data_IF_565347260977
#
_entry.id   IF_565347260977
#
_cell.length_a   1.000
_cell.length_b   1.000
_cell.length_c   1.000
_cell.angle_alpha   90.00
_cell.angle_beta   90.00
_cell.angle_gamma   90.00
#
_symmetry.space_group_name_H-M   'P 1'
#
loop_
_entity.id
_entity.type
_entity.pdbx_description
1 polymer ?
#
# COMPACT_ATOMS: atom_id res chain seq x y z
N UNK A 1 0.04 46.43 -29.70
CA UNK A 1 -0.18 45.03 -29.66
C UNK A 1 -0.05 44.32 -28.43
N UNK A 2 -1.45 44.19 -27.78
CA UNK A 2 -0.82 43.59 -26.82
C UNK A 2 -1.10 42.03 -26.71
N UNK A 3 -0.12 41.68 -26.31
CA UNK A 3 0.03 39.76 -26.20
C UNK A 3 -0.77 39.33 -25.28
N UNK A 4 -1.89 38.77 -25.90
CA UNK A 4 -2.56 37.74 -24.84
C UNK A 4 -2.28 36.64 -24.54
N UNK A 5 -1.37 36.11 -23.13
CA UNK A 5 -0.98 35.29 -22.55
C UNK A 5 -1.84 34.33 -21.93
N UNK A 6 -2.00 33.40 -22.94
CA UNK A 6 -2.76 31.91 -22.83
C UNK A 6 -2.20 31.46 -21.65
N UNK A 7 -2.92 31.73 -20.22
CA UNK A 7 -2.86 30.87 -19.27
C UNK A 7 -3.42 28.91 -19.12
N UNK A 8 -2.21 28.72 -19.09
CA UNK A 8 -2.41 27.17 -19.48
C UNK A 8 -2.96 26.73 -17.87
N UNK A 9 -4.02 26.31 -17.59
CA UNK A 9 -4.83 25.57 -16.94
C UNK A 9 -4.00 24.28 -16.89
N UNK A 10 -2.62 23.66 -15.76
CA UNK A 10 -2.79 22.80 -15.17
C UNK A 10 -3.79 22.07 -14.42
N UNK A 11 -4.34 21.29 -15.66
CA UNK A 11 -5.47 19.70 -14.59
C UNK A 11 -4.58 19.38 -13.83
N UNK A 12 -4.69 19.40 -12.48
CA UNK A 12 -4.27 18.88 -11.32
C UNK A 12 -4.73 17.30 -11.15
N UNK A 13 -4.12 16.31 -11.98
CA UNK A 13 -4.44 14.38 -12.05
C UNK A 13 -4.48 14.37 -10.58
N UNK A 14 -5.78 14.10 -10.31
CA UNK A 14 -5.98 13.85 -8.76
C UNK A 14 -5.09 12.03 -8.10
N UNK A 15 -4.02 12.46 -7.09
CA UNK A 15 -3.26 11.02 -7.25
C UNK A 15 -4.21 10.25 -6.93
N UNK A 16 -2.88 8.84 -7.47
CA UNK A 16 -3.36 7.75 -7.67
C UNK A 16 -3.83 6.82 -6.49
N UNK A 17 -5.27 6.41 -6.86
CA UNK A 17 -5.99 5.67 -5.56
C UNK A 17 -5.91 4.30 -5.73
N UNK A 18 -5.78 3.54 -4.63
CA UNK A 18 -6.22 2.18 -5.09
C UNK A 18 -7.22 1.38 -4.31
N UNK A 19 -7.70 0.63 -5.13
CA UNK A 19 -9.38 0.78 -4.27
C UNK A 19 -9.10 -1.38 -3.89
N UNK A 20 -9.23 -1.58 -2.86
CA UNK A 20 -9.27 -3.13 -2.73
C UNK A 20 -10.83 -3.59 -3.06
N UNK A 21 -10.29 -4.76 -2.87
CA UNK A 21 -11.81 -5.80 -3.42
C UNK A 21 -12.31 -6.66 -2.00
N UNK A 22 -12.20 -5.92 -0.75
CA UNK A 22 -13.28 -5.65 0.32
C UNK A 22 -14.58 -6.07 0.01
N UNK A 23 -15.17 -7.14 0.59
CA UNK A 23 -17.16 -7.07 0.09
C UNK A 23 -17.24 -6.55 1.35
N UNK A 24 -16.72 -6.77 2.79
CA UNK A 24 -17.61 -6.47 3.93
C UNK A 24 -17.48 -4.66 3.77
N UNK A 25 -16.97 -3.88 2.89
CA UNK A 25 -16.54 -2.48 3.33
C UNK A 25 -17.43 -1.76 1.97
N UNK A 26 -17.40 -0.34 2.24
CA UNK A 26 -18.09 0.24 0.78
C UNK A 26 -17.10 0.49 0.23
N UNK A 27 -17.24 1.09 -1.38
CA UNK A 27 -16.17 1.59 -2.05
C UNK A 27 -15.68 2.74 -1.31
N UNK A 28 -16.07 3.46 -0.92
CA UNK A 28 -15.56 4.70 -0.28
C UNK A 28 -14.27 4.19 0.90
N UNK A 29 -14.76 2.97 1.88
CA UNK A 29 -13.52 2.79 3.12
C UNK A 29 -12.76 1.42 2.59
N UNK A 30 -12.70 1.16 1.14
CA UNK A 30 -12.06 -0.04 0.24
C UNK A 30 -11.10 0.64 -0.19
N UNK A 31 -10.90 2.25 0.18
CA UNK A 31 -9.41 2.86 -0.49
C UNK A 31 -8.71 3.69 0.17
N UNK A 32 -7.07 3.46 -0.62
CA UNK A 32 -5.91 4.54 0.08
C UNK A 32 -5.58 5.01 -0.96
N UNK A 33 -4.94 6.36 -0.89
CA UNK A 33 -4.15 6.83 -1.81
C UNK A 33 -2.64 6.45 -2.31
N UNK A 34 -2.03 6.21 -2.87
CA UNK A 34 -0.61 6.40 -3.20
C UNK A 34 0.11 7.04 -2.14
N UNK A 35 0.25 8.33 -2.10
CA UNK A 35 1.36 9.34 -1.63
C UNK A 35 0.44 8.83 0.02
N UNK A 36 -0.18 8.68 0.50
CA UNK A 36 -0.14 8.00 1.47
C UNK A 36 -0.26 6.77 2.39
N UNK A 37 -0.15 6.06 1.23
CA UNK A 37 0.55 4.91 1.50
C UNK A 37 2.44 5.38 1.85
N UNK A 38 2.59 5.40 1.08
CA UNK A 38 4.40 6.16 0.38
C UNK A 38 4.91 6.68 1.95
N UNK A 39 3.67 8.18 2.40
CA UNK A 39 4.46 8.88 3.49
C UNK A 39 3.82 7.97 4.86
N UNK A 40 3.29 6.78 4.71
CA UNK A 40 3.14 5.74 6.31
C UNK A 40 3.99 4.98 6.21
N UNK A 41 4.88 4.86 4.90
CA UNK A 41 6.14 4.01 4.90
C UNK A 41 7.42 4.46 5.30
N UNK A 42 7.05 5.70 5.59
CA UNK A 42 8.10 6.21 6.35
C UNK A 42 8.26 6.18 7.85
N UNK A 43 7.58 6.11 8.42
CA UNK A 43 7.13 5.52 9.63
C UNK A 43 7.68 4.20 10.34
N UNK A 44 7.21 3.11 9.37
CA UNK A 44 8.12 1.75 9.23
C UNK A 44 9.37 1.58 10.12
N UNK A 45 9.31 0.62 11.24
CA UNK A 45 10.47 0.46 11.56
C UNK A 45 11.37 0.15 10.85
N UNK A 46 12.87 -0.17 11.15
CA UNK A 46 13.73 -0.74 10.53
C UNK A 46 13.05 -2.22 10.55
N UNK A 47 13.39 -2.79 9.10
CA UNK A 47 12.77 -4.20 8.87
C UNK A 47 13.13 -5.10 10.15
N UNK A 48 12.25 -5.90 10.30
CA UNK A 48 12.06 -7.07 11.46
C UNK A 48 12.25 -6.76 12.75
N UNK A 49 12.59 -5.17 12.96
CA UNK A 49 12.15 -4.74 14.60
C UNK A 49 10.97 -5.56 15.31
N UNK A 50 11.08 -6.46 16.66
CA UNK A 50 9.73 -6.77 17.37
C UNK A 50 9.27 -5.39 17.99
N UNK A 51 8.62 -5.39 17.49
CA UNK A 51 7.11 -4.17 17.81
C UNK A 51 6.40 -4.94 18.98
N UNK A 52 5.45 -4.01 18.97
CA UNK A 52 4.43 -4.44 20.22
C UNK A 52 3.27 -4.45 19.64
N UNK A 53 2.74 -4.47 18.34
CA UNK A 53 1.68 -4.38 17.76
C UNK A 53 1.98 -5.77 16.81
N UNK A 54 3.43 -6.41 16.94
CA UNK A 54 3.64 -7.69 15.69
C UNK A 54 3.43 -7.11 14.42
N UNK A 55 3.45 -5.63 14.22
CA UNK A 55 4.16 -5.52 12.80
C UNK A 55 5.00 -4.25 12.95
N UNK A 56 6.14 -4.06 11.42
CA UNK A 56 5.92 -5.13 10.38
C UNK A 56 5.93 -6.63 10.62
N UNK A 57 5.53 -7.33 9.67
CA UNK A 57 5.78 -8.83 9.87
C UNK A 57 5.94 -9.34 8.49
N UNK A 58 6.83 -10.88 8.57
CA UNK A 58 6.68 -11.26 7.30
C UNK A 58 6.00 -11.99 6.36
N UNK A 59 5.95 -11.55 5.08
CA UNK A 59 4.90 -11.03 4.25
C UNK A 59 5.09 -13.01 3.24
N UNK A 60 4.17 -13.82 3.85
CA UNK A 60 4.26 -15.39 2.81
C UNK A 60 3.28 -15.09 1.74
N UNK A 61 4.13 -15.01 0.53
CA UNK A 61 3.57 -14.89 -0.63
C UNK A 61 3.01 -16.40 -1.06
N UNK A 62 1.79 -16.82 -0.39
CA UNK A 62 1.77 -18.03 -0.82
C UNK A 62 0.89 -18.07 -2.53
N UNK A 63 -0.18 -17.14 -2.34
CA UNK A 63 -0.80 -17.11 -3.68
C UNK A 63 0.00 -16.16 -5.09
N UNK A 64 1.29 -15.72 -4.68
CA UNK A 64 2.46 -15.12 -5.99
C UNK A 64 2.04 -14.11 -6.31
N UNK A 65 1.26 -13.00 -5.31
CA UNK A 65 0.01 -11.96 -5.51
C UNK A 65 1.09 -11.34 -5.95
N UNK A 66 2.40 -11.09 -4.91
CA UNK A 66 3.41 -9.87 -5.71
C UNK A 66 4.54 -10.19 -6.43
N UNK A 67 4.84 -9.34 -7.70
CA UNK A 67 5.29 -9.89 -8.71
C UNK A 67 6.55 -10.30 -8.58
N UNK A 68 7.17 -10.77 -8.52
CA UNK A 68 8.85 -10.72 -8.40
C UNK A 68 9.09 -10.48 -9.69
N UNK A 69 10.20 -9.14 -10.04
CA UNK A 69 11.14 -8.63 -10.46
C UNK A 69 11.96 -9.88 -11.07
N UNK A 70 12.25 -10.07 -12.47
CA UNK A 70 13.52 -10.57 -12.96
C UNK A 70 14.94 -10.15 -12.61
N UNK A 71 15.60 -11.02 -11.71
CA UNK A 71 16.90 -10.03 -11.39
C UNK A 71 16.89 -9.19 -9.75
N UNK A 72 15.79 -9.62 -9.35
CA UNK A 72 15.60 -9.19 -8.00
C UNK A 72 15.89 -9.90 -7.42
N UNK A 73 17.22 -9.36 -6.05
CA UNK A 73 17.80 -10.31 -5.05
C UNK A 73 16.69 -9.58 -3.54
N UNK A 74 15.58 -9.97 -3.97
CA UNK A 74 14.62 -9.71 -2.92
C UNK A 74 14.64 -11.26 -2.50
N UNK A 75 15.28 -11.01 -0.76
CA UNK A 75 15.59 -12.23 -0.41
C UNK A 75 14.28 -13.08 0.59
N UNK A 76 14.01 -11.81 1.13
CA UNK A 76 12.01 -11.62 1.75
C UNK A 76 11.59 -10.37 1.93
N UNK A 77 10.05 -10.98 2.37
CA UNK A 77 9.05 -9.85 1.83
C UNK A 77 8.03 -9.48 3.38
N UNK A 78 7.89 -8.57 3.90
CA UNK A 78 7.17 -7.86 4.65
C UNK A 78 5.86 -7.04 4.92
N UNK A 79 4.83 -7.14 5.14
CA UNK A 79 4.03 -6.77 5.24
C UNK A 79 3.53 -5.70 6.28
N UNK A 80 3.06 -4.30 6.02
CA UNK A 80 2.44 -3.62 6.88
C UNK A 80 1.26 -2.67 6.78
N UNK A 81 0.66 -2.70 8.05
CA UNK A 81 -0.78 -2.02 7.73
C UNK A 81 -0.91 -0.31 7.14
N UNK A 82 -1.44 -0.20 6.57
CA UNK A 82 -1.72 1.17 5.38
C UNK A 82 -3.32 1.53 5.56
N UNK A 83 -3.47 2.62 6.12
CA UNK A 83 -5.24 3.27 6.21
C UNK A 83 -5.11 4.62 5.78
N UNK A 84 -7.02 4.74 5.42
CA UNK A 84 -6.85 5.93 4.75
C UNK A 84 -7.08 7.12 5.43
N UNK A 85 -6.83 6.85 7.28
CA UNK A 85 -7.24 8.25 7.75
C UNK A 85 -6.18 8.29 8.70
N UNK A 86 -5.11 7.10 9.29
CA UNK A 86 -3.87 7.56 9.88
C UNK A 86 -2.82 6.54 9.63
N UNK A 87 -1.71 7.16 10.28
CA UNK A 87 -0.63 5.87 10.51
C UNK A 87 -0.71 4.47 11.42
N UNK A 88 -0.63 3.53 11.33
CA UNK A 88 -0.67 2.63 11.99
C UNK A 88 0.42 2.69 13.24
N UNK A 89 0.02 2.65 14.35
CA UNK A 89 0.89 2.64 15.73
C UNK A 89 1.24 1.52 16.11
N UNK A 90 2.54 1.00 15.70
CA UNK A 90 3.01 -0.28 15.82
C UNK A 90 3.50 -0.48 17.21
N UNK A 91 3.74 0.48 18.01
CA UNK A 91 4.00 0.65 19.23
C UNK A 91 3.52 0.64 20.59
N UNK A 92 1.75 0.06 20.30
CA UNK A 92 0.91 0.15 20.97
C UNK A 92 0.40 -1.19 21.36
N UNK A 93 -0.19 -1.78 22.47
CA UNK A 93 -1.50 -2.87 23.02
C UNK A 93 -2.47 -2.25 23.98
N UNK A 94 -3.51 -2.42 23.46
CA UNK A 94 -4.21 -3.53 22.72
C UNK A 94 -3.98 -3.15 21.34
N UNK A 95 -3.46 -3.85 20.47
CA UNK A 95 -3.23 -3.36 18.86
C UNK A 95 -4.30 -2.44 18.48
N UNK A 96 -3.72 -1.74 17.61
CA UNK A 96 -4.73 -0.51 16.74
C UNK A 96 -5.44 -1.68 15.83
N UNK A 97 -6.54 -1.40 15.30
CA UNK A 97 -7.14 -2.12 14.25
C UNK A 97 -5.70 -1.88 13.02
N UNK A 98 -5.66 -3.01 12.10
CA UNK A 98 -4.70 -2.85 10.78
C UNK A 98 -5.27 -2.03 9.93
N UNK A 99 -6.58 -2.36 10.11
CA UNK A 99 -7.47 -2.50 8.84
C UNK A 99 -7.09 -3.17 7.67
N UNK A 100 -8.22 -2.93 6.72
CA UNK A 100 -7.72 -4.39 5.88
C UNK A 100 -6.89 -4.42 4.61
N UNK A 101 -6.22 -3.06 4.41
CA UNK A 101 -4.88 -3.42 3.66
C UNK A 101 -3.87 -2.84 4.37
N UNK A 102 -2.58 -3.56 3.48
CA UNK A 102 -1.27 -4.01 3.99
C UNK A 102 -0.42 -3.84 2.72
N UNK A 103 0.75 -2.28 2.71
CA UNK A 103 1.96 -2.82 2.06
C UNK A 103 2.79 -3.54 2.41
N UNK A 104 3.15 -3.93 1.38
CA UNK A 104 4.25 -4.88 1.28
C UNK A 104 6.37 -4.33 1.02
N UNK A 105 6.51 -4.76 1.65
CA UNK A 105 8.01 -4.35 1.09
C UNK A 105 9.11 -5.17 1.27
N UNK A 106 10.42 -5.18 0.50
CA UNK A 106 11.21 -6.63 0.58
C UNK A 106 12.05 -5.87 1.67
N UNK A 107 13.15 -6.68 1.57
CA UNK A 107 14.26 -6.18 2.76
C UNK A 107 15.00 -4.78 2.78
N UNK A 108 14.99 -4.11 1.99
CA UNK A 108 15.52 -2.88 2.31
C UNK A 108 14.38 -1.84 1.69
N UNK A 109 13.05 -2.03 2.15
CA UNK A 109 12.03 -1.17 2.88
C UNK A 109 11.55 -0.78 1.14
N UNK A 110 11.60 -1.51 0.23
CA UNK A 110 11.42 -1.22 -0.94
C UNK A 110 10.13 -1.55 -0.94
N UNK A 111 8.90 -0.67 -1.62
CA UNK A 111 7.68 -0.84 -1.97
C UNK A 111 7.70 -1.76 -3.29
N UNK A 112 6.64 -3.01 -3.27
CA UNK A 112 6.39 -3.88 -4.03
C UNK A 112 5.00 -4.04 -4.76
N UNK A 113 4.21 -3.38 -3.78
CA UNK A 113 2.55 -3.42 -3.68
C UNK A 113 1.77 -2.75 -2.13
N UNK A 114 0.51 -3.03 -3.26
CA UNK A 114 -0.58 -2.84 -1.59
C UNK A 114 -1.12 -4.48 -2.46
N UNK A 115 -1.93 -5.12 -1.09
CA UNK A 115 -2.54 -6.37 -0.71
C UNK A 115 -3.71 -5.62 -0.35
N UNK A 116 -4.50 -6.04 -0.03
CA UNK A 116 -5.71 -6.33 0.53
C UNK A 116 -6.64 -7.52 1.09
N UNK A 117 -7.43 -7.10 2.39
CA UNK A 117 -8.07 -8.61 2.60
C UNK A 117 -9.28 -8.56 1.63
N UNK A 118 -10.25 -9.71 1.07
CA UNK A 118 -11.37 -10.00 0.47
C UNK A 118 -12.73 -9.27 1.26
N UNK A 119 -12.39 -9.51 3.01
CA UNK A 119 -13.20 -9.70 3.72
C UNK A 119 -13.99 -10.73 4.14
N UNK A 120 -14.81 -10.82 5.19
CA UNK A 120 -15.27 -12.16 5.06
C UNK A 120 -16.27 -12.25 6.28
N UNK A 121 -17.54 -12.18 5.90
CA UNK A 121 -19.12 -11.67 6.46
C UNK A 121 -18.77 -9.94 6.63
N UNK A 122 -18.97 -9.52 8.10
CA UNK A 122 -18.71 -7.98 8.80
C UNK A 122 -17.36 -7.96 9.70
N UNK A 123 -16.14 -9.12 8.97
CA UNK A 123 -14.97 -8.98 9.33
C UNK A 123 -14.11 -8.48 7.56
N UNK A 124 -13.62 -6.84 7.93
CA UNK A 124 -13.09 -6.16 6.62
C UNK A 124 -11.63 -7.07 6.91
N UNK A 125 -11.15 -7.64 7.65
CA UNK A 125 -9.73 -8.53 8.12
C UNK A 125 -9.34 -9.64 8.05
N UNK A 126 -10.65 -10.16 7.73
CA UNK A 126 -11.10 -11.62 7.37
C UNK A 126 -10.51 -11.62 6.06
N UNK A 127 -10.50 -13.22 5.41
CA UNK A 127 -10.12 -13.71 3.95
C UNK A 127 -8.96 -13.34 3.46
N UNK A 128 -8.63 -14.14 2.13
CA UNK A 128 -7.44 -14.25 1.55
C UNK A 128 -7.57 -12.40 0.78
N UNK A 129 -6.44 -12.56 0.81
CA UNK A 129 -5.47 -11.05 -0.43
C UNK A 129 -5.72 -11.17 -1.68
N UNK A 130 -6.04 -9.71 -2.06
CA UNK A 130 -6.03 -9.28 -3.15
C UNK A 130 -5.02 -8.74 -3.16
N UNK A 131 -4.32 -8.57 -4.37
CA UNK A 131 -3.29 -7.41 -5.22
C UNK A 131 -4.19 -6.30 -5.89
N UNK A 132 -3.38 -5.32 -5.23
CA UNK A 132 -4.56 -4.32 -5.57
C UNK A 132 -3.69 -3.23 -7.03
N UNK A 133 -2.28 -3.21 -6.63
CA UNK A 133 -1.53 -2.64 -6.99
C UNK A 133 -1.24 -2.72 -8.43
N UNK A 134 -2.44 -2.95 -9.44
CA UNK A 134 -2.78 -3.15 -10.73
C UNK A 134 -1.57 -2.61 -11.85
N UNK A 135 -1.26 -1.73 -11.06
CA UNK A 135 -0.31 -0.85 -12.44
C UNK A 135 0.91 -1.27 -12.38
N UNK A 136 1.18 -2.08 -12.54
CA UNK A 136 2.11 -2.88 -13.18
C UNK A 136 2.55 -2.45 -14.75
N UNK A 137 3.33 -1.75 -14.94
CA UNK A 137 3.82 -1.57 -16.63
C UNK A 137 4.17 -0.68 -17.15
N UNK A 138 3.74 0.51 -16.47
CA UNK A 138 3.39 2.02 -17.11
C UNK A 138 4.70 2.85 -16.99
N UNK A 139 5.62 2.58 -15.64
CA UNK A 139 6.41 3.38 -15.69
C UNK A 139 8.14 3.11 -16.32
N UNK A 140 8.36 1.97 -17.50
CA UNK A 140 9.06 1.93 -17.87
C UNK A 140 9.88 3.36 -18.41
N UNK A 141 9.31 4.46 -18.78
CA UNK A 141 9.21 5.80 -19.64
C UNK A 141 9.48 6.51 -18.44
N UNK A 142 10.36 6.58 -17.52
CA UNK A 142 10.55 8.67 -16.68
C UNK A 142 11.47 8.37 -15.96
N UNK A 143 12.95 7.70 -15.92
CA UNK A 143 14.01 7.94 -16.31
C UNK A 143 15.07 7.67 -17.39
N UNK A 144 14.92 8.59 -18.29
CA UNK A 144 16.28 8.44 -19.38
C UNK A 144 16.72 10.28 -19.41
#
# INVERSE_FOLDING_TARGET
MVKKEKAVKKQVKEPPVLVGKNEALTESENRVSRPAIMSQLQDVPEPFEKTKSSYPHEYKDFEKLIPRRAGSESTSYHEYPVTQQQPYNFNTKPKQDPGHMRAVLNQNKQYRGTISHNGEGDNPNGGPFSFDDKRRWQMRYMWG
#
